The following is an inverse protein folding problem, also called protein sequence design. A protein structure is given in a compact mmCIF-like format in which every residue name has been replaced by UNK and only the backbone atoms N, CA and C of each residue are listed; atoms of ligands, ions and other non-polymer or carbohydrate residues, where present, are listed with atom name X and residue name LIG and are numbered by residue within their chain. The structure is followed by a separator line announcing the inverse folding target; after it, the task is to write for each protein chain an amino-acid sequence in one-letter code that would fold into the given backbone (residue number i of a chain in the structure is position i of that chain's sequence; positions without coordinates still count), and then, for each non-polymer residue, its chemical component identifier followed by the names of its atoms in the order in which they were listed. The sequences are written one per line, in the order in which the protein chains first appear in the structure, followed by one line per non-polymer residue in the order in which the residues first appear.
data_IF_419783037841
#
_entry.id   IF_419783037841
#
_cell.length_a   1.000
_cell.length_b   1.000
_cell.length_c   1.000
_cell.angle_alpha   90.00
_cell.angle_beta   90.00
_cell.angle_gamma   90.00
#
_symmetry.space_group_name_H-M   'P 1'
#
loop_
_entity.id
_entity.type
_entity.pdbx_description
1 polymer ?
#
# COMPACT_ATOMS: atom_id res chain seq x y z
N UNK A 1 -25.29 -27.51 6.32
CA UNK A 1 -25.19 -26.34 5.16
C UNK A 1 -23.83 -25.75 6.29
N UNK A 2 -22.71 -25.51 4.76
CA UNK A 2 -21.85 -24.86 5.13
C UNK A 2 -21.74 -23.16 5.35
N UNK A 3 -22.88 -22.90 4.67
CA UNK A 3 -22.66 -20.97 4.02
C UNK A 3 -23.80 -20.40 4.95
N UNK A 4 -23.55 -19.33 5.37
CA UNK A 4 -24.49 -18.09 6.00
C UNK A 4 -25.84 -17.78 4.30
N UNK A 5 -27.24 -18.02 5.52
CA UNK A 5 -28.02 -17.82 4.44
C UNK A 5 -27.56 -16.14 4.27
N UNK A 6 -27.93 -15.36 3.44
CA UNK A 6 -28.12 -14.11 2.72
C UNK A 6 -29.25 -14.22 1.72
N UNK A 7 -30.00 -13.20 1.88
CA UNK A 7 -30.98 -12.94 1.09
C UNK A 7 -30.79 -12.34 -0.28
N UNK A 8 -29.41 -12.41 -0.27
CA UNK A 8 -28.49 -10.95 -1.74
C UNK A 8 -26.98 -12.13 -2.01
N UNK A 9 -27.29 -13.11 -3.57
CA UNK A 9 -26.05 -13.11 -3.83
C UNK A 9 -24.78 -12.11 -3.94
N UNK A 10 -24.11 -11.63 -3.63
CA UNK A 10 -23.49 -10.73 -3.99
C UNK A 10 -22.19 -11.11 -5.43
N UNK A 11 -22.00 -10.61 -6.12
CA UNK A 11 -21.13 -11.49 -6.80
C UNK A 11 -21.50 -12.93 -7.27
N UNK A 12 -22.22 -13.16 -7.05
CA UNK A 12 -22.86 -14.64 -7.39
C UNK A 12 -22.29 -16.11 -6.26
N UNK A 13 -21.92 -15.33 -4.91
CA UNK A 13 -21.20 -16.27 -4.50
C UNK A 13 -22.41 -16.31 -2.86
N UNK A 14 -21.70 -17.61 -2.20
CA UNK A 14 -22.17 -17.47 -0.92
C UNK A 14 -20.92 -17.50 -0.08
N UNK A 15 -21.80 -16.83 1.31
CA UNK A 15 -20.59 -16.22 2.06
C UNK A 15 -20.55 -17.89 3.31
N UNK A 16 -19.10 -18.49 3.60
CA UNK A 16 -19.13 -19.29 4.90
C UNK A 16 -19.43 -19.45 5.98
N UNK A 17 -20.14 -20.06 6.73
CA UNK A 17 -20.27 -19.76 7.63
C UNK A 17 -19.23 -20.11 8.75
N UNK A 18 -18.26 -19.35 9.44
CA UNK A 18 -17.31 -19.50 10.16
C UNK A 18 -17.76 -19.51 11.63
N UNK A 19 -18.64 -19.05 11.83
CA UNK A 19 -19.19 -19.40 13.25
C UNK A 19 -18.92 -20.64 13.97
N UNK A 20 -19.54 -21.53 12.37
CA UNK A 20 -19.03 -22.97 12.43
C UNK A 20 -17.88 -23.36 12.67
N UNK A 21 -17.49 -24.46 13.12
CA UNK A 21 -15.72 -24.97 13.29
C UNK A 21 -15.66 -25.76 12.36
N UNK A 22 -16.55 -26.38 12.00
CA UNK A 22 -16.39 -27.74 10.97
C UNK A 22 -15.83 -26.65 9.59
N UNK A 23 -16.57 -25.45 9.09
CA UNK A 23 -16.61 -24.76 8.36
C UNK A 23 -14.95 -24.07 8.09
N UNK A 24 -14.46 -23.40 9.55
CA UNK A 24 -13.02 -23.13 9.70
C UNK A 24 -12.60 -24.59 9.61
N UNK A 25 -12.20 -25.39 9.82
CA UNK A 25 -11.43 -26.65 9.51
C UNK A 25 -11.69 -26.77 8.16
N UNK A 26 -12.73 -26.80 7.39
CA UNK A 26 -12.65 -26.54 5.49
C UNK A 26 -11.62 -25.65 5.15
N UNK A 27 -12.00 -24.42 5.29
CA UNK A 27 -11.28 -23.66 4.92
C UNK A 27 -9.94 -23.51 5.31
N UNK A 28 -9.60 -23.67 6.42
CA UNK A 28 -8.08 -24.42 6.67
C UNK A 28 -7.30 -25.51 5.88
N UNK A 29 -8.37 -26.70 5.53
CA UNK A 29 -7.68 -27.33 4.76
C UNK A 29 -7.73 -27.02 3.09
N UNK A 30 -8.22 -26.25 2.83
CA UNK A 30 -7.99 -25.38 1.81
C UNK A 30 -6.67 -24.72 1.71
N UNK A 31 -6.16 -23.94 2.90
CA UNK A 31 -4.76 -23.42 2.44
C UNK A 31 -3.82 -24.50 2.08
N UNK A 32 -4.11 -25.50 3.38
CA UNK A 32 -3.43 -26.54 4.22
C UNK A 32 -3.10 -27.00 2.72
N UNK A 33 -4.03 -27.60 2.17
CA UNK A 33 -3.73 -28.59 0.41
C UNK A 33 -3.39 -27.70 -0.59
N UNK A 34 -3.09 -26.43 -0.70
CA UNK A 34 -2.40 -25.22 -1.51
C UNK A 34 -1.10 -25.73 -1.17
N UNK A 35 -0.86 -25.79 0.14
CA UNK A 35 0.51 -25.59 0.76
C UNK A 35 1.32 -26.65 0.86
N UNK A 36 0.70 -27.86 0.51
CA UNK A 36 1.06 -29.38 0.63
C UNK A 36 1.80 -29.84 -0.63
N UNK A 37 0.79 -29.60 -1.68
CA UNK A 37 0.79 -29.59 -3.53
C UNK A 37 1.50 -28.55 -3.64
N UNK A 38 2.09 -27.18 -3.61
CA UNK A 38 2.93 -26.21 -3.44
C UNK A 38 4.13 -26.08 -2.48
N UNK A 39 5.28 -26.94 -1.80
CA UNK A 39 6.06 -26.79 -0.69
C UNK A 39 6.83 -25.59 -1.15
N UNK A 40 7.08 -24.40 -2.11
CA UNK A 40 7.69 -23.61 -2.73
C UNK A 40 6.80 -22.16 -2.70
N UNK A 41 5.94 -22.45 -2.34
CA UNK A 41 4.75 -21.15 -2.65
C UNK A 41 5.58 -20.26 -2.01
N UNK A 42 6.05 -19.10 -2.50
CA UNK A 42 6.76 -18.13 -1.52
C UNK A 42 5.91 -16.85 -0.97
N UNK A 43 4.44 -17.04 -1.58
CA UNK A 43 3.60 -15.89 -1.26
C UNK A 43 2.36 -15.75 -1.58
N UNK A 44 1.28 -16.09 -0.86
CA UNK A 44 -0.26 -15.69 -0.69
C UNK A 44 -1.24 -14.62 -0.68
N UNK A 45 -2.24 -14.72 -1.73
CA UNK A 45 -2.46 -13.75 -1.65
C UNK A 45 -4.06 -13.84 -1.25
N UNK A 46 -4.76 -13.65 -0.01
CA UNK A 46 -5.73 -14.05 0.51
C UNK A 46 -7.08 -13.03 0.07
N UNK A 47 -7.51 -13.24 -0.81
CA UNK A 47 -9.08 -12.53 -0.82
C UNK A 47 -10.31 -12.66 -0.42
N UNK A 48 -11.45 -12.38 0.54
CA UNK A 48 -12.43 -12.22 1.12
C UNK A 48 -13.28 -11.26 0.67
N UNK A 49 -13.91 -11.64 -0.14
CA UNK A 49 -14.58 -9.89 -0.86
C UNK A 49 -16.10 -9.99 -0.74
N UNK A 50 -16.49 -11.09 0.18
CA UNK A 50 -18.26 -10.85 -0.05
C UNK A 50 -18.70 -10.32 1.56
N UNK A 51 -19.04 -8.81 1.03
CA UNK A 51 -20.54 -8.40 2.37
C UNK A 51 -20.93 -9.41 2.85
N UNK A 52 -21.28 -9.14 4.25
CA UNK A 52 -22.24 -9.94 4.97
C UNK A 52 -23.43 -9.32 5.47
N UNK A 53 -24.84 -9.73 4.36
CA UNK A 53 -25.62 -8.61 5.16
C UNK A 53 -27.00 -9.93 5.12
N UNK A 54 -27.91 -9.46 6.12
CA UNK A 54 -29.36 -10.04 5.88
C UNK A 54 -29.22 -11.17 6.56
N UNK A 55 -28.39 -11.76 7.29
CA UNK A 55 -27.66 -13.03 7.07
C UNK A 55 -28.36 -14.42 8.20
N UNK A 56 -28.49 -15.78 8.26
CA UNK A 56 -29.01 -16.40 9.49
C UNK A 56 -28.24 -17.70 9.15
N UNK A 57 -27.36 -18.39 10.40
CA UNK A 57 -26.59 -19.32 10.66
C UNK A 57 -27.35 -20.30 11.14
N UNK A 58 -27.54 -21.56 10.16
CA UNK A 58 -28.19 -22.81 10.40
C UNK A 58 -27.44 -23.53 11.92
N UNK A 59 -25.88 -22.88 12.09
CA UNK A 59 -25.10 -23.77 13.35
C UNK A 59 -25.58 -23.08 14.40
N UNK A 60 -25.97 -21.73 14.43
CA UNK A 60 -26.31 -20.73 15.47
C UNK A 60 -27.08 -21.02 16.17
N UNK A 61 -28.31 -21.39 15.97
CA UNK A 61 -29.49 -21.81 15.80
C UNK A 61 -30.69 -20.29 16.65
N UNK A 62 -30.82 -20.34 18.24
CA UNK A 62 -31.35 -19.16 18.65
C UNK A 62 -30.44 -18.39 18.80
N UNK A 63 -28.77 -18.40 18.75
CA UNK A 63 -28.00 -17.50 18.91
C UNK A 63 -27.91 -16.80 18.09
N UNK A 64 -28.64 -16.06 16.79
CA UNK A 64 -28.35 -15.57 15.43
C UNK A 64 -27.99 -14.20 15.71
N UNK A 65 -28.02 -13.40 17.03
CA UNK A 65 -27.71 -12.18 17.56
C UNK A 65 -26.40 -11.97 17.81
N UNK A 66 -25.80 -13.40 17.92
CA UNK A 66 -23.89 -13.33 18.11
C UNK A 66 -23.68 -13.43 16.63
N UNK A 67 -23.71 -13.67 15.69
CA UNK A 67 -23.59 -13.90 14.21
C UNK A 67 -22.12 -13.11 13.96
N UNK A 68 -22.44 -12.24 13.76
CA UNK A 68 -21.84 -11.40 13.32
C UNK A 68 -20.59 -11.18 13.84
N UNK A 69 -20.52 -11.58 15.61
CA UNK A 69 -19.15 -11.73 16.18
C UNK A 69 -18.51 -13.11 16.29
N UNK A 70 -19.01 -14.30 16.21
CA UNK A 70 -18.67 -15.30 16.25
C UNK A 70 -17.93 -15.58 14.64
N UNK A 71 -18.65 -15.30 13.62
CA UNK A 71 -18.22 -15.36 12.54
C UNK A 71 -16.35 -14.36 12.37
N UNK A 72 -16.71 -13.51 12.94
CA UNK A 72 -15.55 -12.51 12.67
C UNK A 72 -13.94 -13.30 14.08
N UNK A 73 -14.36 -13.39 14.74
CA UNK A 73 -13.79 -15.12 15.31
C UNK A 73 -13.21 -16.03 14.60
N UNK A 74 -14.51 -16.28 14.16
CA UNK A 74 -14.01 -17.86 13.57
C UNK A 74 -13.23 -17.64 12.16
N UNK A 75 -12.94 -16.15 11.24
CA UNK A 75 -12.25 -15.90 10.23
C UNK A 75 -10.61 -15.41 11.21
N UNK A 76 -10.80 -14.97 12.30
CA UNK A 76 -9.17 -14.83 13.40
C UNK A 76 -8.87 -16.20 13.68
N UNK A 77 -9.80 -17.05 13.87
CA UNK A 77 -9.24 -18.41 14.06
C UNK A 77 -8.91 -18.95 12.92
N UNK A 78 -9.40 -19.26 11.93
CA UNK A 78 -8.43 -19.60 10.67
C UNK A 78 -6.90 -18.98 10.47
N UNK A 79 -7.39 -17.67 10.47
CA UNK A 79 -6.18 -16.93 10.20
C UNK A 79 -5.00 -17.34 10.93
N UNK A 80 -5.31 -17.45 12.16
CA UNK A 80 -4.16 -18.28 13.55
C UNK A 80 -3.66 -19.21 13.03
N UNK A 81 -4.47 -20.89 12.85
CA UNK A 81 -3.81 -21.28 12.53
C UNK A 81 -2.96 -22.02 11.32
N UNK A 82 -3.48 -20.71 10.03
CA UNK A 82 -2.65 -20.68 9.00
C UNK A 82 -1.17 -20.58 9.01
N UNK A 83 -1.51 -19.40 9.89
CA UNK A 83 0.18 -18.35 10.62
C UNK A 83 0.85 -19.32 11.43
N UNK A 84 0.18 -19.68 12.58
CA UNK A 84 1.16 -21.04 13.15
C UNK A 84 1.58 -22.28 11.94
N UNK A 85 0.84 -22.99 11.38
CA UNK A 85 1.41 -23.44 10.55
C UNK A 85 2.21 -23.21 9.81
N UNK A 86 2.27 -21.81 8.79
CA UNK A 86 3.36 -21.53 8.28
C UNK A 86 3.56 -20.42 8.34
N UNK A 87 4.19 -20.21 9.20
CA UNK A 87 5.41 -18.72 9.93
C UNK A 87 5.99 -18.02 9.15
N UNK A 88 6.44 -18.51 7.95
CA UNK A 88 7.74 -17.87 7.32
C UNK A 88 6.68 -17.67 6.04
N UNK A 89 5.53 -17.97 5.90
CA UNK A 89 4.33 -17.69 4.59
C UNK A 89 4.17 -16.37 4.80
N UNK A 90 4.78 -15.19 3.68
CA UNK A 90 4.10 -13.58 3.51
C UNK A 90 3.26 -14.18 2.86
N UNK A 91 1.74 -13.28 3.57
CA UNK A 91 0.67 -13.63 3.27
C UNK A 91 -0.26 -12.13 3.49
N UNK A 92 -0.49 -11.95 1.83
CA UNK A 92 -1.60 -10.44 2.04
C UNK A 92 -2.91 -10.82 2.14
N UNK A 93 -3.22 -9.83 2.42
CA UNK A 93 -5.08 -9.67 3.23
C UNK A 93 -5.77 -8.76 2.40
N UNK A 94 -6.50 -9.25 1.40
CA UNK A 94 -7.36 -8.70 0.43
C UNK A 94 -8.61 -8.51 1.16
N UNK A 95 -9.98 -7.77 0.68
CA UNK A 95 -11.39 -8.39 1.09
C UNK A 95 -11.88 -6.87 0.34
N UNK A 96 -11.87 -6.84 -0.76
CA UNK A 96 -12.33 -5.68 -2.08
C UNK A 96 -11.59 -4.48 -1.37
N UNK A 97 -10.43 -4.57 -1.40
CA UNK A 97 -9.16 -3.52 -0.73
C UNK A 97 -9.36 -4.05 0.64
N UNK A 98 -8.88 -2.80 1.40
CA UNK A 98 -8.91 -2.95 2.71
C UNK A 98 -9.99 -3.51 3.73
N UNK A 99 -10.96 -3.47 3.19
CA UNK A 99 -12.21 -3.21 4.26
C UNK A 99 -12.33 -4.87 5.44
N UNK A 100 -11.02 -5.52 5.40
CA UNK A 100 -10.59 -6.37 6.71
C UNK A 100 -9.37 -5.70 6.85
N UNK A 101 -8.90 -4.53 6.89
CA UNK A 101 -7.72 -4.40 7.60
C UNK A 101 -7.93 -3.84 8.89
N UNK A 102 -7.64 -4.19 10.01
CA UNK A 102 -7.27 -3.95 11.46
C UNK A 102 -5.69 -4.51 11.91
N UNK A 103 -6.15 -4.04 13.47
CA UNK A 103 -4.88 -4.57 14.19
C UNK A 103 -5.18 -5.93 14.66
N UNK A 104 -6.16 -6.65 14.88
CA UNK A 104 -6.13 -7.94 15.14
C UNK A 104 -5.29 -8.85 13.55
N UNK A 105 -5.84 -8.76 12.69
CA UNK A 105 -5.49 -8.96 11.46
C UNK A 105 -4.13 -9.16 10.85
N UNK A 106 -3.33 -7.80 11.36
CA UNK A 106 -1.66 -7.62 11.60
C UNK A 106 -1.03 -8.37 12.37
N UNK A 107 -1.76 -9.45 13.06
CA UNK A 107 -1.03 -10.27 13.60
C UNK A 107 -0.72 -11.89 12.93
N UNK A 108 -1.50 -11.89 11.65
CA UNK A 108 -1.24 -13.08 10.95
C UNK A 108 -0.97 -12.79 9.37
N UNK A 109 -1.06 -11.70 9.23
CA UNK A 109 -0.78 -10.96 8.03
C UNK A 109 0.70 -10.14 7.86
N UNK A 110 1.49 -10.09 6.65
CA UNK A 110 2.37 -9.32 6.31
C UNK A 110 2.20 -7.99 5.94
N UNK A 111 0.93 -7.76 5.29
CA UNK A 111 0.32 -6.78 4.70
C UNK A 111 -1.02 -6.57 4.00
N UNK A 112 -1.28 -5.90 3.76
CA UNK A 112 -2.68 -5.65 2.98
C UNK A 112 -2.90 -5.05 1.87
N UNK A 113 -3.79 -5.76 0.91
CA UNK A 113 -4.29 -4.76 -0.47
C UNK A 113 -5.09 -3.53 0.11
N UNK A 114 -4.85 -2.58 0.18
CA UNK A 114 -5.18 -0.65 0.44
C UNK A 114 -6.65 -0.67 -0.03
N UNK A 115 -6.51 -1.27 -1.42
CA UNK A 115 -7.67 -0.49 -2.02
C UNK A 115 -8.34 -1.05 -3.67
N UNK A 116 -9.05 -2.10 -3.90
CA UNK A 116 -8.87 -2.85 -5.65
C UNK A 116 -8.58 -0.87 -6.34
N UNK A 117 -9.01 -0.11 -5.88
CA UNK A 117 -8.83 1.31 -6.98
C UNK A 117 -7.23 1.35 -6.79
N UNK A 118 -6.50 1.32 -8.03
CA UNK A 118 -5.17 1.70 -8.08
C UNK A 118 -4.91 2.90 -8.99
N UNK A 119 -5.97 3.88 -8.93
CA UNK A 119 -5.62 4.91 -9.80
C UNK A 119 -4.10 5.87 -9.09
N UNK A 120 -3.89 6.26 -9.64
CA UNK A 120 -2.24 6.82 -8.72
C UNK A 120 -2.73 7.78 -8.28
N UNK A 121 -3.63 8.91 -8.72
CA UNK A 121 -4.21 9.95 -8.36
C UNK A 121 -4.92 9.91 -6.83
N UNK A 122 -6.06 8.80 -7.44
CA UNK A 122 -7.01 8.35 -5.85
C UNK A 122 -5.88 7.24 -5.39
N UNK A 123 -5.13 6.96 -5.34
CA UNK A 123 -4.36 6.40 -4.42
C UNK A 123 -3.19 7.13 -3.62
N UNK A 124 -2.95 8.19 -3.73
CA UNK A 124 -2.66 9.63 -2.93
C UNK A 124 -3.23 9.73 -1.75
N UNK A 125 -4.85 9.72 -1.84
CA UNK A 125 -5.54 10.02 -0.83
C UNK A 125 -6.12 8.45 -0.06
N UNK A 126 -5.80 7.85 -0.51
CA UNK A 126 -5.68 6.18 -0.34
C UNK A 126 -4.75 5.57 0.63
N UNK A 127 -3.40 5.92 0.16
CA UNK A 127 -2.42 6.07 0.84
C UNK A 127 -2.33 7.14 1.76
N UNK A 128 -1.96 7.85 1.73
CA UNK A 128 -2.65 9.38 2.94
C UNK A 128 -3.22 8.72 4.04
N UNK A 129 -4.74 8.24 3.74
CA UNK A 129 -5.51 7.79 4.74
C UNK A 129 -4.91 6.88 5.62
N UNK A 130 -4.86 5.86 4.62
CA UNK A 130 -3.84 4.28 5.52
C UNK A 130 -3.00 4.81 6.02
N UNK A 131 -1.96 5.16 5.79
CA UNK A 131 -0.90 6.19 6.41
C UNK A 131 -1.31 6.34 8.10
N UNK A 132 -2.49 7.11 8.55
CA UNK A 132 -2.76 7.17 9.73
C UNK A 132 -2.91 6.00 10.67
N UNK A 133 -2.85 5.02 10.08
CA UNK A 133 -2.97 4.13 11.59
C UNK A 133 -2.01 2.77 10.71
N UNK A 134 -1.62 2.49 9.69
CA UNK A 134 -0.97 1.55 9.13
C UNK A 134 0.37 1.51 8.77
N UNK A 135 1.36 1.53 8.92
CA UNK A 135 2.73 1.72 8.29
C UNK A 135 3.32 1.45 7.23
N UNK A 136 4.09 1.68 6.15
CA UNK A 136 3.99 1.34 4.93
C UNK A 136 4.63 0.35 4.55
N UNK A 137 5.31 -0.56 5.38
CA UNK A 137 5.66 -2.10 4.91
C UNK A 137 4.20 -2.84 5.76
N UNK A 138 3.26 -2.56 5.99
CA UNK A 138 1.80 -3.02 5.67
C UNK A 138 0.98 -2.75 4.87
N UNK A 139 1.44 -1.92 4.19
CA UNK A 139 0.47 -1.22 3.18
C UNK A 139 1.27 -1.74 1.57
N UNK A 140 0.52 -2.45 0.72
CA UNK A 140 0.86 -2.75 -1.01
C UNK A 140 0.14 -1.92 -1.52
N UNK A 141 0.79 -1.10 -2.57
CA UNK A 141 0.87 -0.67 -3.97
C UNK A 141 1.22 -0.85 -5.17
N UNK A 142 0.56 -1.55 -6.04
CA UNK A 142 0.99 -1.73 -7.31
C UNK A 142 1.04 -0.60 -8.38
N UNK A 143 1.82 -0.58 -9.81
CA UNK A 143 1.73 -0.34 -10.48
C UNK A 143 1.25 -0.74 -11.39
N UNK A 144 -0.10 -0.44 -12.01
CA UNK A 144 -1.22 -1.22 -13.00
C UNK A 144 -1.89 -0.04 -14.66
N UNK A 145 -2.09 -0.88 -15.18
CA UNK A 145 -2.82 0.06 -16.35
C UNK A 145 -4.04 1.34 -16.32
N UNK A 146 -4.38 1.17 -14.73
CA UNK A 146 -5.16 2.02 -14.90
C UNK A 146 -4.73 3.53 -14.73
N UNK A 147 -5.81 4.25 -15.20
CA UNK A 147 -5.55 5.56 -15.65
C UNK A 147 -4.43 5.75 -16.32
N UNK A 148 -4.14 5.57 -17.95
CA UNK A 148 -3.02 5.73 -18.08
C UNK A 148 -2.81 7.21 -18.60
N UNK A 149 -3.28 8.02 -18.48
CA UNK A 149 -3.20 9.53 -18.77
C UNK A 149 -1.84 9.81 -18.03
N UNK A 150 -1.72 9.31 -16.33
CA UNK A 150 -0.62 9.81 -15.81
C UNK A 150 0.59 8.81 -16.22
N UNK A 151 1.76 9.28 -16.25
CA UNK A 151 2.75 8.98 -16.47
C UNK A 151 3.12 7.63 -15.87
N UNK A 152 4.11 6.87 -16.38
CA UNK A 152 4.73 5.54 -16.17
C UNK A 152 5.31 5.99 -14.29
N UNK A 153 6.30 7.26 -14.39
CA UNK A 153 6.95 7.71 -13.45
C UNK A 153 6.00 7.74 -12.55
N UNK A 154 5.00 8.88 -12.73
CA UNK A 154 3.92 9.30 -11.63
C UNK A 154 3.24 7.55 -10.89
N UNK A 155 2.85 6.43 -12.06
CA UNK A 155 2.18 5.85 -10.96
C UNK A 155 3.67 4.88 -10.26
N UNK A 156 4.71 4.77 -10.93
CA UNK A 156 5.83 3.82 -9.88
C UNK A 156 6.02 4.72 -9.03
N UNK A 157 6.12 6.22 -8.77
CA UNK A 157 6.30 6.78 -7.42
C UNK A 157 5.48 7.04 -6.94
N UNK A 158 4.72 7.15 -7.07
CA UNK A 158 3.14 6.78 -6.24
C UNK A 158 2.82 5.50 -5.02
N UNK A 159 3.66 4.59 -5.74
CA UNK A 159 3.55 2.69 -5.46
C UNK A 159 4.61 1.95 -4.77
N UNK A 160 5.83 3.25 -5.08
CA UNK A 160 7.08 3.11 -4.20
C UNK A 160 6.86 3.75 -2.86
N UNK A 161 6.30 4.27 -2.26
CA UNK A 161 5.22 4.96 -0.99
C UNK A 161 5.10 3.75 -0.32
N UNK A 162 4.80 2.46 -0.26
CA UNK A 162 4.83 1.38 0.00
C UNK A 162 5.45 0.38 -0.01
N UNK A 163 5.21 -0.94 0.24
CA UNK A 163 5.00 -2.32 -0.63
C UNK A 163 4.88 -2.35 -2.34
N UNK A 164 5.84 -2.00 -2.98
CA UNK A 164 5.62 -1.78 -4.11
C UNK A 164 6.13 -2.91 -5.25
N UNK A 165 4.42 -3.20 -6.17
CA UNK A 165 4.16 -4.49 -7.16
C UNK A 165 4.34 -4.05 -8.84
N UNK A 166 4.15 -4.57 -9.55
CA UNK A 166 3.71 -4.26 -10.70
C UNK A 166 2.54 -5.20 -11.07
N UNK A 167 1.64 -5.01 -11.51
CA UNK A 167 0.33 -5.49 -12.24
C UNK A 167 -0.01 -4.92 -13.18
N UNK A 168 1.04 -4.90 -14.45
CA UNK A 168 0.55 -4.05 -15.80
C UNK A 168 1.38 -5.06 -16.67
N UNK A 169 0.61 -5.11 -18.19
CA UNK A 169 1.28 -6.27 -19.27
C UNK A 169 2.55 -5.16 -19.99
N UNK A 170 3.66 -6.58 -19.58
CA UNK A 170 4.72 -5.91 -20.27
C UNK A 170 4.72 -5.54 -21.94
N UNK A 171 3.73 -5.93 -21.89
CA UNK A 171 3.38 -6.02 -23.75
C UNK A 171 3.30 -4.79 -24.02
N UNK A 172 2.84 -3.74 -22.91
CA UNK A 172 2.02 -2.30 -23.55
C UNK A 172 2.91 -1.27 -23.19
N UNK A 173 4.12 -1.85 -22.92
CA UNK A 173 5.61 -0.99 -22.26
C UNK A 173 6.33 -0.35 -23.63
N UNK A 174 6.63 0.64 -23.80
CA UNK A 174 7.46 0.69 -24.70
C UNK A 174 9.05 0.58 -23.83
N UNK A 175 10.42 0.99 -24.88
CA UNK A 175 11.44 0.35 -24.32
C UNK A 175 12.04 1.47 -23.46
N UNK A 176 11.38 2.73 -23.30
CA UNK A 176 12.12 3.96 -22.68
C UNK A 176 11.28 3.73 -21.30
N UNK A 177 9.85 3.23 -21.22
CA UNK A 177 9.23 2.77 -20.33
C UNK A 177 9.77 1.39 -19.27
N UNK A 178 10.11 0.45 -20.08
CA UNK A 178 11.12 -0.81 -19.82
C UNK A 178 12.18 -0.52 -19.21
N UNK A 179 12.93 0.36 -19.35
CA UNK A 179 14.67 0.76 -18.68
C UNK A 179 14.14 1.81 -17.77
N UNK A 180 12.86 2.48 -17.33
CA UNK A 180 12.53 3.33 -16.66
C UNK A 180 12.38 2.08 -15.13
N UNK A 181 11.21 1.32 -15.49
CA UNK A 181 10.96 0.45 -14.42
C UNK A 181 12.08 -0.42 -13.99
N UNK A 182 12.89 -0.66 -14.82
CA UNK A 182 13.85 -1.38 -14.29
C UNK A 182 14.49 -0.66 -13.09
N UNK A 183 14.97 0.61 -13.49
CA UNK A 183 15.95 1.46 -12.84
C UNK A 183 15.32 2.11 -11.61
N UNK A 184 14.04 2.34 -11.68
CA UNK A 184 12.68 2.34 -10.12
C UNK A 184 12.97 1.21 -9.56
N UNK A 185 12.93 -0.45 -9.82
CA UNK A 185 13.16 -1.31 -9.31
C UNK A 185 13.98 -1.43 -8.20
N UNK A 186 15.39 -0.85 -9.67
CA UNK A 186 16.63 -0.68 -8.35
C UNK A 186 16.55 0.14 -7.38
N UNK A 187 16.44 1.38 -7.76
CA UNK A 187 16.49 2.84 -6.78
C UNK A 187 15.64 2.13 -5.45
N UNK A 188 14.18 1.32 -5.87
CA UNK A 188 13.43 0.96 -4.84
C UNK A 188 14.35 -0.21 -3.62
N UNK A 189 14.73 -1.15 -4.39
CA UNK A 189 15.65 -1.84 -3.51
C UNK A 189 16.50 -1.23 -2.88
N UNK A 190 16.78 -0.39 -3.08
CA UNK A 190 18.09 0.36 -2.59
C UNK A 190 17.49 1.24 -1.15
N UNK A 191 16.61 1.69 -1.53
CA UNK A 191 15.65 2.61 -0.55
C UNK A 191 14.66 2.38 0.34
N UNK A 192 14.13 0.80 -0.03
CA UNK A 192 13.08 -0.06 0.53
C UNK A 192 13.15 0.42 2.12
N UNK A 193 14.23 0.11 2.49
CA UNK A 193 14.63 0.15 3.76
C UNK A 193 13.96 1.33 4.65
N UNK A 194 14.43 2.61 3.76
CA UNK A 194 14.12 3.82 4.82
C UNK A 194 12.69 4.01 4.38
N UNK A 195 11.57 3.47 3.59
CA UNK A 195 10.88 3.90 3.04
C UNK A 195 9.70 2.81 4.05
N UNK A 196 10.05 1.25 4.24
CA UNK A 196 9.28 0.94 4.98
C UNK A 196 9.34 1.02 6.34
N UNK A 197 10.60 1.26 7.07
CA UNK A 197 11.06 1.25 8.31
C UNK A 197 11.77 1.98 9.05
N UNK A 198 11.46 3.29 8.05
CA UNK A 198 11.96 4.75 8.54
C UNK A 198 10.07 5.44 9.23
N UNK A 199 10.71 6.44 9.72
CA UNK A 199 9.70 7.49 10.41
C UNK A 199 9.06 8.00 9.11
N UNK A 200 7.70 8.26 9.33
CA UNK A 200 7.07 8.65 7.80
C UNK A 200 6.45 10.19 8.43
N UNK A 201 6.63 11.28 7.90
CA UNK A 201 6.34 12.84 7.55
C UNK A 201 5.78 12.98 6.86
N UNK A 202 4.06 13.11 7.10
CA UNK A 202 3.36 13.26 6.02
C UNK A 202 3.16 15.42 6.18
N UNK A 203 4.10 15.96 4.83
CA UNK A 203 4.53 17.21 5.02
C UNK A 203 3.11 17.81 3.95
N UNK A 204 2.98 17.80 2.87
CA UNK A 204 1.92 18.46 2.54
C UNK A 204 0.31 17.62 1.83
N UNK A 205 -0.74 17.59 2.70
CA UNK A 205 -1.96 17.00 2.50
C UNK A 205 -2.33 16.98 0.94
N UNK A 206 -3.17 16.02 0.28
CA UNK A 206 -3.55 16.25 -0.93
C UNK A 206 -5.10 16.69 -0.62
N UNK A 207 -5.60 16.53 0.49
CA UNK A 207 -7.08 17.08 0.50
C UNK A 207 -6.81 18.50 0.93
N UNK A 208 -6.14 19.30 1.49
CA UNK A 208 -5.56 20.77 1.40
C UNK A 208 -5.00 21.86 0.25
N UNK A 209 -4.57 20.98 -0.93
CA UNK A 209 -3.96 21.47 -1.77
C UNK A 209 -4.07 20.59 -3.06
N UNK A 210 -3.61 20.67 -4.08
CA UNK A 210 -3.53 20.59 -5.28
C UNK A 210 -2.23 19.29 -5.41
N UNK A 211 -1.41 19.54 -4.37
CA UNK A 211 -0.29 18.96 -4.60
C UNK A 211 0.21 17.93 -3.06
N UNK A 212 0.35 17.11 -3.18
CA UNK A 212 0.90 16.11 -1.83
C UNK A 212 2.47 15.86 -2.05
N UNK A 213 2.98 15.89 -0.59
CA UNK A 213 4.11 15.59 -0.21
C UNK A 213 4.13 14.75 1.42
N UNK A 214 5.12 13.40 0.97
CA UNK A 214 5.27 12.98 2.34
C UNK A 214 6.90 12.38 2.11
N UNK A 215 7.93 12.50 3.57
CA UNK A 215 8.98 11.53 3.12
C UNK A 215 9.39 10.51 4.65
N UNK A 216 10.23 9.66 4.29
CA UNK A 216 10.52 8.80 5.29
C UNK A 216 11.84 9.21 5.95
N UNK A 217 12.35 9.21 6.85
CA UNK A 217 13.57 9.19 7.29
C UNK A 217 14.28 8.02 8.13
N UNK A 218 15.37 7.24 7.85
CA UNK A 218 15.75 6.33 8.71
C UNK A 218 15.93 6.74 9.72
N UNK A 219 16.02 5.74 10.70
CA UNK A 219 16.75 5.54 12.00
C UNK A 219 17.51 6.60 12.60
N UNK A 220 18.87 6.16 11.98
CA UNK A 220 19.81 7.13 12.37
C UNK A 220 20.30 8.81 11.57
N UNK A 221 19.00 8.84 11.13
CA UNK A 221 18.67 10.31 10.01
C UNK A 221 19.98 10.63 9.48
N UNK A 222 20.74 9.58 8.76
CA UNK A 222 21.34 9.69 7.76
C UNK A 222 21.10 9.70 6.15
N UNK A 223 19.36 9.25 6.52
CA UNK A 223 19.22 9.21 4.82
C UNK A 223 17.79 9.40 4.98
N UNK A 224 17.23 10.00 3.86
CA UNK A 224 15.84 10.20 3.61
C UNK A 224 15.15 10.72 2.59
N UNK A 225 13.70 9.74 2.07
CA UNK A 225 13.13 10.05 0.55
C UNK A 225 11.98 10.64 1.02
N UNK A 226 12.18 11.75 0.21
CA UNK A 226 11.35 12.51 -0.69
C UNK A 226 10.45 12.61 -1.71
N UNK A 227 8.84 12.27 -1.37
CA UNK A 227 8.00 12.28 -2.33
C UNK A 227 6.98 13.15 -2.57
N UNK A 228 6.92 13.89 -3.72
CA UNK A 228 6.15 15.26 -4.03
C UNK A 228 5.53 15.40 -5.24
N UNK A 229 4.21 15.33 -5.14
CA UNK A 229 3.03 15.26 -6.57
C UNK A 229 2.57 16.30 -6.64
N UNK A 230 2.52 16.66 -7.79
CA UNK A 230 1.31 17.44 -8.58
C UNK A 230 0.47 16.81 -9.03
N UNK A 231 -1.27 17.17 -8.22
CA UNK A 231 -2.22 16.76 -8.77
C UNK A 231 -3.03 17.33 -9.31
N UNK A 232 -3.10 18.31 -9.35
CA UNK A 232 -4.10 19.07 -10.33
C UNK A 232 -3.45 20.74 -10.51
N UNK A 233 -2.24 20.77 -10.61
CA UNK A 233 -1.43 21.87 -11.15
C UNK A 233 -2.70 22.91 -11.83
N UNK A 234 -2.73 24.04 -11.24
CA UNK A 234 -3.32 25.36 -12.45
C UNK A 234 -2.65 26.27 -12.55
N UNK A 235 -3.23 26.87 -13.92
CA UNK A 235 -2.17 27.75 -14.04
C UNK A 235 -2.48 29.24 -13.31
N UNK A 236 -1.06 29.63 -12.86
CA UNK A 236 -0.48 30.65 -12.13
C UNK A 236 -0.59 30.58 -10.82
N UNK A 237 -1.04 29.23 -10.52
CA UNK A 237 -0.92 28.39 -8.78
C UNK A 237 0.09 28.86 -8.69
N UNK A 238 0.51 29.47 -7.39
CA UNK A 238 1.91 30.16 -6.76
C UNK A 238 2.19 28.41 -5.80
N UNK A 239 3.72 28.39 -5.93
CA UNK A 239 4.16 27.03 -5.43
C UNK A 239 4.81 27.30 -4.39
N UNK A 240 5.15 26.80 -3.03
CA UNK A 240 5.81 27.17 -2.55
C UNK A 240 6.62 26.30 -1.61
N UNK A 241 8.09 26.52 -1.18
CA UNK A 241 8.89 25.59 -0.55
C UNK A 241 8.16 24.45 0.47
N UNK A 242 8.15 22.99 0.36
CA UNK A 242 8.31 22.03 1.13
C UNK A 242 8.83 22.11 2.04
N UNK A 243 8.97 22.43 3.22
CA UNK A 243 9.87 22.05 4.56
C UNK A 243 9.97 21.23 5.21
N UNK A 244 11.33 20.14 5.04
CA UNK A 244 11.41 18.71 5.97
C UNK A 244 11.47 18.80 7.11
N UNK A 245 11.24 17.26 7.62
CA UNK A 245 11.04 16.93 9.02
C UNK A 245 12.09 15.57 9.41
N UNK A 246 12.53 15.86 10.77
CA UNK A 246 12.90 14.65 11.35
C UNK A 246 14.36 14.38 11.00
N UNK A 247 14.72 15.19 10.12
CA UNK A 247 16.44 15.44 9.78
C UNK A 247 17.36 15.90 11.12
N UNK A 248 18.05 14.89 10.81
CA UNK A 248 19.61 16.12 11.92
C UNK A 248 19.78 17.17 11.72
N UNK A 249 19.55 18.48 12.29
CA UNK A 249 19.92 20.02 12.07
C UNK A 249 21.35 19.81 11.63
N UNK A 250 22.13 19.39 12.26
CA UNK A 250 23.88 19.69 12.12
C UNK A 250 24.26 18.74 11.07
N UNK A 251 23.80 17.50 10.22
CA UNK A 251 24.33 16.44 9.35
C UNK A 251 23.83 17.74 8.04
N UNK A 252 24.55 17.00 7.11
CA UNK A 252 24.55 17.87 5.85
C UNK A 252 24.21 16.16 4.88
N UNK A 253 22.80 16.93 3.85
CA UNK A 253 22.44 15.85 3.15
C UNK A 253 22.76 16.13 1.74
N UNK A 254 22.79 15.89 1.15
CA UNK A 254 23.12 16.04 -0.76
C UNK A 254 21.65 15.34 -1.20
N UNK A 255 21.00 16.21 -1.75
CA UNK A 255 19.54 16.19 -2.56
C UNK A 255 20.19 15.66 -4.05
N UNK A 256 19.30 14.86 -4.58
CA UNK A 256 19.14 13.86 -5.55
C UNK A 256 17.76 13.56 -6.27
N UNK A 257 17.75 13.65 -7.22
CA UNK A 257 15.91 13.37 -7.48
C UNK A 257 16.46 12.25 -8.36
N UNK A 258 15.65 11.03 -8.01
CA UNK A 258 15.40 9.95 -9.16
C UNK A 258 14.15 9.40 -9.66
N UNK A 259 14.26 7.91 -10.39
CA UNK A 259 13.63 7.71 -10.91
C UNK A 259 13.06 9.06 -12.43
N UNK A 260 14.13 9.25 -12.98
CA UNK A 260 13.87 10.03 -14.23
C UNK A 260 13.78 9.45 -15.52
N UNK A 261 12.86 9.49 -16.05
CA UNK A 261 13.14 9.17 -17.80
C UNK A 261 13.84 9.31 -18.43
N UNK A 262 14.36 7.68 -19.00
CA UNK A 262 16.15 8.03 -19.81
C UNK A 262 15.69 9.26 -20.85
N UNK A 263 17.11 9.83 -20.64
CA UNK A 263 17.32 11.25 -21.35
C UNK A 263 16.80 12.26 -20.63
N UNK A 264 15.90 12.17 -19.86
CA UNK A 264 15.98 13.24 -18.64
C UNK A 264 16.81 14.00 -17.79
N UNK A 265 16.57 15.01 -17.71
CA UNK A 265 17.59 15.90 -16.79
C UNK A 265 16.70 16.32 -15.25
N UNK A 266 17.06 16.46 -14.26
CA UNK A 266 16.73 16.77 -13.09
C UNK A 266 16.15 18.30 -13.18
N UNK A 267 14.91 19.05 -13.04
CA UNK A 267 14.17 20.17 -12.94
C UNK A 267 14.27 20.88 -11.73
N UNK A 268 14.78 20.29 -10.48
CA UNK A 268 15.07 20.89 -9.34
C UNK A 268 16.31 21.29 -9.29
N UNK A 269 16.18 22.84 -8.76
CA UNK A 269 16.85 23.62 -8.63
C UNK A 269 17.66 22.75 -7.72
N UNK A 270 18.07 22.31 -6.40
CA UNK A 270 18.96 21.80 -5.25
C UNK A 270 19.06 20.55 -6.06
N UNK A 271 18.99 19.54 -7.07
CA UNK A 271 19.50 18.60 -7.46
C UNK A 271 20.81 18.51 -7.49
N UNK A 272 21.63 17.61 -6.87
CA UNK A 272 23.20 17.30 -6.50
C UNK A 272 23.52 18.46 -5.66
N UNK A 273 22.92 19.26 -5.04
CA UNK A 273 23.33 20.37 -4.03
C UNK A 273 23.46 19.55 -2.46
N UNK A 274 24.26 20.20 -1.54
CA UNK A 274 24.25 19.97 -0.48
C UNK A 274 23.94 20.72 0.48
N UNK A 275 23.29 20.16 1.42
CA UNK A 275 21.91 21.50 2.61
C UNK A 275 22.14 20.86 3.62
N UNK A 276 22.06 21.78 4.65
CA UNK A 276 21.86 21.41 6.45
C UNK A 276 20.64 20.56 6.62
N UNK A 277 21.18 19.96 7.39
CA UNK A 277 19.25 19.72 7.92
C UNK A 277 18.47 20.82 8.23
N UNK A 278 19.01 21.65 9.39
CA UNK A 278 18.54 22.84 9.47
C UNK A 278 18.06 23.91 8.32
N UNK A 279 18.55 24.02 7.37
CA UNK A 279 18.38 24.88 5.96
C UNK A 279 16.89 23.96 5.41
N UNK A 280 17.22 22.64 5.25
CA UNK A 280 15.98 21.98 4.93
C UNK A 280 14.57 21.71 5.28
N UNK A 281 15.12 21.85 6.99
CA UNK A 281 13.41 21.69 7.48
C UNK A 281 13.03 23.72 7.89
N UNK A 282 13.75 24.36 7.99
CA UNK A 282 13.28 25.99 8.27
C UNK A 282 12.91 26.71 6.98
N UNK A 283 13.73 26.42 5.73
CA UNK A 283 13.87 27.07 4.52
C UNK A 283 12.74 25.71 3.45
N UNK A 284 13.37 24.78 3.19
CA UNK A 284 12.84 23.62 2.52
C UNK A 284 13.17 23.82 1.35
N UNK A 285 12.38 22.84 0.34
CA UNK A 285 12.84 22.87 -0.86
C UNK A 285 11.79 23.27 -1.90
N UNK A 286 11.54 24.19 -2.92
CA UNK A 286 11.10 23.83 -3.91
C UNK A 286 10.85 22.61 -5.19
N UNK A 287 9.81 22.03 -4.62
CA UNK A 287 9.92 20.62 -5.37
C UNK A 287 8.63 20.52 -6.28
N UNK A 288 7.30 21.18 -5.90
CA UNK A 288 6.71 21.84 -7.34
C UNK A 288 6.56 22.09 -8.46
N UNK A 289 5.90 21.70 -9.52
CA UNK A 289 5.63 22.76 -10.59
C UNK A 289 5.16 24.03 -10.46
N UNK A 290 5.49 24.95 -11.25
CA UNK A 290 4.79 26.21 -12.03
C UNK A 290 4.10 25.22 -13.28
N UNK A 291 2.22 25.25 -13.17
CA UNK A 291 2.04 25.50 -14.39
C UNK A 291 2.12 26.83 -15.38
N UNK A 292 2.65 26.46 -16.65
CA UNK A 292 2.80 27.95 -17.47
C UNK A 292 2.11 27.61 -18.79
#
# INVERSE_FOLDING_TARGET
QMCIRDSYYYRNQLVLDLSNPKVQDYVFSVVDNIMIENPDLAFFKWDCNSPITNVYSPYLKEKQNQLYIDHVRGVYNVFKRVAEKYPHLPIMLCSGGGARCDYEALKYFTEFWCSDNTDPIERLYIQWGFSQFFPAKAMCAHVTSWNKNTSIKFRTDVAMMCKMGFDISLKEMNDDEMKYCQEAVANYKRLKGTILDGDLYRLVSPYDTNHSSVMYVDKAKSKSVLFAYDIHPRFGEKTFPVKLQGLDPNKKYKVQEINLMPGQKSTLVTDGGTFSGDFLMKIGMNVFSTAH
#
